data_IF_486806155712
#
_entry.id   IF_486806155712
#
_cell.length_a   1.000
_cell.length_b   1.000
_cell.length_c   1.000
_cell.angle_alpha   90.00
_cell.angle_beta   90.00
_cell.angle_gamma   90.00
#
_symmetry.space_group_name_H-M   'P 1'
#
loop_
_entity.id
_entity.type
_entity.pdbx_description
1 polymer ?
#
# COMPACT_ATOMS: atom_id res chain seq x y z
N UNK A 1 -34.35 -10.71 -9.05
CA UNK A 1 -33.87 -10.63 -7.58
C UNK A 1 -31.94 -10.48 -6.98
N UNK A 2 -32.14 -11.82 -7.37
CA UNK A 2 -30.48 -11.82 -7.66
C UNK A 2 -29.15 -11.01 -7.75
N UNK A 3 -29.83 -10.21 -9.32
CA UNK A 3 -29.17 -9.39 -9.93
C UNK A 3 -28.83 -8.32 -8.85
N UNK A 4 -30.34 -7.76 -7.97
CA UNK A 4 -30.18 -6.37 -7.27
C UNK A 4 -29.14 -7.03 -6.07
N UNK A 5 -29.48 -8.17 -5.24
CA UNK A 5 -28.58 -8.75 -4.22
C UNK A 5 -27.07 -8.49 -4.63
N UNK A 6 -26.35 -8.73 -5.58
CA UNK A 6 -25.27 -9.17 -6.31
C UNK A 6 -24.50 -7.72 -6.25
N UNK A 7 -25.38 -7.02 -7.00
CA UNK A 7 -25.05 -5.10 -7.15
C UNK A 7 -25.25 -4.56 -5.95
N UNK A 8 -26.09 -4.96 -5.15
CA UNK A 8 -25.96 -4.31 -3.48
C UNK A 8 -24.23 -4.71 -2.73
N UNK A 9 -24.10 -5.79 -2.91
CA UNK A 9 -23.22 -6.42 -1.88
C UNK A 9 -22.06 -6.09 -2.74
N UNK A 10 -21.66 -5.78 -4.27
CA UNK A 10 -20.55 -5.14 -4.43
C UNK A 10 -20.29 -4.04 -4.50
N UNK A 11 -21.25 -2.83 -4.13
CA UNK A 11 -20.80 -1.38 -4.00
C UNK A 11 -20.73 -1.86 -2.13
N UNK A 12 -21.13 -2.49 -1.35
CA UNK A 12 -20.57 -2.79 -0.11
C UNK A 12 -19.28 -3.05 0.12
N UNK A 13 -18.88 -4.33 -0.88
CA UNK A 13 -17.37 -4.54 -0.94
C UNK A 13 -16.20 -3.15 -1.39
N UNK A 14 -16.76 -2.82 -2.41
CA UNK A 14 -16.03 -1.99 -2.85
C UNK A 14 -16.04 -0.57 -2.19
N UNK A 15 -17.10 -0.19 -1.19
CA UNK A 15 -17.10 0.91 -0.18
C UNK A 15 -16.08 0.59 1.06
N UNK A 16 -16.16 -0.73 1.25
CA UNK A 16 -14.94 -1.31 2.35
C UNK A 16 -13.45 -0.96 1.72
N UNK A 17 -13.26 -1.69 0.42
CA UNK A 17 -12.19 -1.62 0.22
C UNK A 17 -11.51 -0.08 -0.36
N UNK A 18 -12.74 0.87 -0.60
CA UNK A 18 -12.33 2.74 -0.68
C UNK A 18 -12.06 3.14 0.77
N UNK A 19 -12.42 2.44 2.08
CA UNK A 19 -12.04 3.08 3.21
C UNK A 19 -10.84 2.52 3.82
N UNK A 20 -10.81 1.21 3.32
CA UNK A 20 -9.40 0.82 3.52
C UNK A 20 -8.13 1.64 3.30
N UNK A 21 -8.40 2.04 1.74
CA UNK A 21 -6.95 2.56 0.82
C UNK A 21 -6.80 4.35 1.77
N UNK A 22 -8.08 4.07 1.69
CA UNK A 22 -7.88 5.58 1.87
C UNK A 22 -7.50 6.42 3.35
N UNK A 23 -7.61 5.06 4.65
CA UNK A 23 -7.05 5.05 5.79
C UNK A 23 -5.77 4.96 5.76
N UNK A 24 -5.15 3.99 5.24
CA UNK A 24 -3.63 3.73 4.91
C UNK A 24 -2.99 5.09 4.03
N UNK A 25 -3.46 5.60 3.21
CA UNK A 25 -2.85 6.19 2.40
C UNK A 25 -2.45 7.91 3.57
N UNK A 26 -4.12 7.95 3.75
CA UNK A 26 -3.88 8.91 5.45
C UNK A 26 -2.80 8.73 6.20
N UNK A 27 -2.23 7.25 6.38
CA UNK A 27 -1.79 7.26 8.05
C UNK A 27 0.25 7.30 7.47
N UNK A 28 0.23 6.62 6.11
CA UNK A 28 1.63 7.13 5.31
C UNK A 28 2.03 8.37 4.95
N UNK A 29 0.81 9.12 4.27
CA UNK A 29 0.70 10.81 4.55
C UNK A 29 1.17 11.26 5.76
N UNK A 30 1.07 10.59 7.01
CA UNK A 30 1.63 11.04 8.41
C UNK A 30 2.51 10.54 9.18
N UNK A 31 3.02 9.81 7.83
CA UNK A 31 4.46 9.48 8.09
C UNK A 31 4.06 7.89 8.90
N UNK A 32 3.24 7.74 9.74
CA UNK A 32 2.49 6.66 10.44
C UNK A 32 2.38 4.84 9.41
N UNK A 33 2.90 4.03 10.12
CA UNK A 33 2.50 2.77 9.16
C UNK A 33 1.29 2.34 9.04
N UNK A 34 1.01 1.38 8.02
CA UNK A 34 -0.26 1.21 7.42
C UNK A 34 -1.21 0.60 8.27
N UNK A 35 -2.45 0.84 8.63
CA UNK A 35 -2.79 -0.67 9.30
C UNK A 35 -3.24 -2.13 8.55
N UNK A 36 -3.09 -1.53 7.17
CA UNK A 36 -3.38 -2.87 6.66
C UNK A 36 -2.52 -3.68 6.06
N UNK A 37 -1.40 -3.86 6.45
CA UNK A 37 -0.60 -4.75 6.07
C UNK A 37 -0.38 -5.83 5.99
N UNK A 38 -0.62 -6.75 4.44
CA UNK A 38 -1.05 -8.20 4.65
C UNK A 38 0.32 -8.91 4.36
N UNK A 39 1.17 -8.43 3.89
CA UNK A 39 2.70 -8.73 3.54
C UNK A 39 3.84 -7.40 3.99
N UNK A 40 4.55 -8.29 4.73
CA UNK A 40 5.88 -7.26 4.85
C UNK A 40 7.15 -7.66 4.22
N UNK A 41 8.14 -6.90 3.70
CA UNK A 41 8.85 -7.26 3.30
C UNK A 41 10.16 -6.88 2.80
N UNK A 42 11.63 -7.09 3.24
CA UNK A 42 12.73 -6.30 3.53
C UNK A 42 13.39 -6.37 2.56
N UNK A 43 13.68 -5.57 2.03
CA UNK A 43 14.83 -5.43 0.84
C UNK A 43 16.16 -4.59 1.10
N UNK A 44 16.90 -5.87 0.90
CA UNK A 44 18.43 -5.20 1.63
C UNK A 44 19.43 -4.99 0.59
N UNK A 45 19.83 -3.60 0.98
CA UNK A 45 20.68 -3.14 -0.05
C UNK A 45 22.46 -3.15 -0.02
N UNK A 46 22.98 -2.29 -0.41
CA UNK A 46 24.69 -1.97 -0.01
C UNK A 46 24.50 -0.83 0.53
N UNK A 47 23.72 0.31 0.52
CA UNK A 47 23.36 1.64 0.81
C UNK A 47 22.27 1.91 2.00
N UNK A 48 22.08 0.51 1.97
CA UNK A 48 20.60 1.01 3.12
C UNK A 48 19.53 -0.23 3.02
N UNK A 49 17.82 0.16 3.21
CA UNK A 49 17.24 -0.78 3.14
C UNK A 49 15.41 0.00 2.24
N UNK A 50 14.92 -1.17 1.97
CA UNK A 50 13.52 -0.85 1.26
C UNK A 50 12.78 -1.53 2.45
N UNK A 51 11.80 -1.18 2.75
CA UNK A 51 10.58 -2.09 3.69
C UNK A 51 9.64 -1.91 2.36
N UNK A 52 8.85 -2.58 2.58
CA UNK A 52 7.56 -3.12 1.50
C UNK A 52 6.92 -3.60 2.03
N UNK A 53 5.75 -3.07 1.97
CA UNK A 53 4.70 -3.62 2.73
C UNK A 53 3.26 -3.29 1.52
N UNK A 54 3.03 -4.90 1.84
CA UNK A 54 1.84 -5.27 0.51
C UNK A 54 0.21 -4.93 1.29
N UNK A 55 -0.75 -3.86 0.76
CA UNK A 55 -1.86 -4.47 1.36
C UNK A 55 -2.86 -4.90 0.22
N UNK A 56 -4.50 -4.70 0.92
CA UNK A 56 -5.29 -5.04 0.00
C UNK A 56 -5.11 -4.25 -1.92
N UNK A 57 -4.30 -4.45 -2.95
CA UNK A 57 -4.58 -4.18 -3.94
C UNK A 57 -3.42 -2.62 -3.88
N UNK A 58 -2.53 -2.61 -3.33
CA UNK A 58 -1.91 -1.30 -3.35
C UNK A 58 -0.21 -2.35 -3.08
N UNK A 59 0.95 -1.22 -2.75
CA UNK A 59 2.11 -1.39 -2.14
C UNK A 59 2.36 0.06 -1.93
N UNK A 60 3.07 -0.10 -0.51
CA UNK A 60 3.98 1.22 -0.12
C UNK A 60 5.07 0.76 0.06
N UNK A 61 6.27 1.48 -0.45
CA UNK A 61 7.71 1.17 -0.52
C UNK A 61 8.38 2.64 0.84
N UNK A 62 9.00 2.06 1.58
CA UNK A 62 9.63 3.01 2.90
C UNK A 62 11.36 3.03 2.18
N UNK A 63 11.62 4.16 2.05
CA UNK A 63 12.88 3.75 1.16
C UNK A 63 13.85 4.97 2.35
N UNK A 64 15.02 3.75 2.83
CA UNK A 64 16.30 3.95 4.02
C UNK A 64 17.00 3.84 3.41
N UNK A 65 17.72 4.61 2.06
CA UNK A 65 18.83 4.09 1.26
C UNK A 65 19.53 5.39 1.26
N UNK A 66 21.09 5.54 0.65
CA UNK A 66 21.44 6.84 0.97
C UNK A 66 21.52 7.27 -0.63
N UNK A 67 21.29 6.57 -1.59
CA UNK A 67 21.25 6.89 -3.22
C UNK A 67 20.25 6.94 -3.95
N UNK A 68 18.87 6.86 -2.73
CA UNK A 68 17.63 7.13 -2.89
C UNK A 68 17.31 8.61 -2.09
N UNK A 69 16.58 9.51 -2.49
CA UNK A 69 15.83 10.66 -1.53
C UNK A 69 14.96 9.77 -0.54
N UNK A 70 15.25 10.16 0.64
CA UNK A 70 14.44 9.40 1.80
C UNK A 70 12.88 9.50 1.31
N UNK A 71 11.97 8.62 1.75
CA UNK A 71 10.99 9.46 1.47
C UNK A 71 9.85 7.76 1.02
N UNK A 72 8.59 8.10 1.25
CA UNK A 72 7.24 6.97 1.00
C UNK A 72 7.12 7.00 -0.19
N UNK A 73 6.78 5.77 -0.83
CA UNK A 73 6.15 6.01 -2.44
C UNK A 73 4.55 4.88 -1.47
N UNK A 74 3.45 5.05 -2.13
CA UNK A 74 2.39 4.68 -1.93
C UNK A 74 1.85 4.25 -3.58
N UNK A 75 1.67 3.07 -3.91
CA UNK A 75 1.53 2.99 -5.14
C UNK A 75 0.53 1.79 -5.65
N UNK A 76 -0.23 1.63 -6.85
CA UNK A 76 -0.70 0.31 -6.97
C UNK A 76 -0.15 -0.87 -7.12
N UNK A 77 -0.44 -1.99 -6.90
CA UNK A 77 -0.36 -3.39 -6.53
C UNK A 77 0.96 -4.02 -7.63
N UNK A 78 0.59 -3.60 -8.79
CA UNK A 78 1.63 -3.82 -9.66
C UNK A 78 2.93 -3.34 -10.22
N UNK A 79 3.26 -1.74 -9.78
CA UNK A 79 4.05 -1.28 -9.41
C UNK A 79 5.53 -1.38 -8.49
N UNK A 80 6.50 -1.69 -9.18
CA UNK A 80 7.47 -2.16 -8.22
C UNK A 80 8.10 -0.79 -7.53
N UNK A 81 9.32 -0.84 -6.66
CA UNK A 81 9.95 -0.10 -5.95
C UNK A 81 10.93 0.52 -7.13
N UNK A 82 11.30 1.90 -6.96
CA UNK A 82 12.26 2.65 -7.77
C UNK A 82 13.54 1.61 -7.26
N UNK A 83 14.09 1.23 -8.26
CA UNK A 83 15.48 0.92 -8.10
C UNK A 83 16.60 2.36 -8.99
N UNK A 84 17.82 2.72 -8.20
CA UNK A 84 18.79 3.29 -8.44
C UNK A 84 19.82 2.92 -8.87
#
# INVERSE_FOLDING_TARGET
MVKKILNVAFWVVFAVLLTVWVVDFVQVQRSKEPIFCLKEKTHKYDDGKVDECIGLGYRIYRYDRKSLPTGVDFAPIFVKQRIK
#
